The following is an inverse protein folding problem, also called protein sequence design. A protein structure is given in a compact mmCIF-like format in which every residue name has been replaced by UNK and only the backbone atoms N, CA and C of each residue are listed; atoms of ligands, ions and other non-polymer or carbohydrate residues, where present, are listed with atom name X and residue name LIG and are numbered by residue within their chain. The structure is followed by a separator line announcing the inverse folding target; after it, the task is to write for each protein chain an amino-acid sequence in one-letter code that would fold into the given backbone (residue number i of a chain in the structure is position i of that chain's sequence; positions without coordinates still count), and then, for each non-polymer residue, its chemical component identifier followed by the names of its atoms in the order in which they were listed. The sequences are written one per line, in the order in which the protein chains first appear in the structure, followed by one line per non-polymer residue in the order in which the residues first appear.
data_IF_635748110000
#
_entry.id   IF_635748110000
#
_cell.length_a   1.000
_cell.length_b   1.000
_cell.length_c   1.000
_cell.angle_alpha   90.00
_cell.angle_beta   90.00
_cell.angle_gamma   90.00
#
_symmetry.space_group_name_H-M   'P 1'
#
loop_
_entity.id
_entity.type
_entity.pdbx_description
1 polymer ?
#
# COMPACT_ATOMS: atom_id res chain seq x y z
N UNK A 1 8.61 -7.25 -16.39
CA UNK A 1 8.98 -5.95 -15.38
C UNK A 1 9.64 -4.98 -16.30
N UNK A 2 9.58 -3.59 -15.84
CA UNK A 2 9.43 -2.47 -17.41
C UNK A 2 11.31 -2.50 -18.01
N UNK A 3 11.40 -1.56 -18.66
CA UNK A 3 12.59 -1.60 -19.12
C UNK A 3 13.65 -0.89 -18.55
N UNK A 4 13.46 -0.42 -16.91
CA UNK A 4 14.31 -0.12 -16.09
C UNK A 4 14.90 -1.01 -15.13
N UNK A 5 14.42 -2.45 -15.45
CA UNK A 5 15.23 -3.44 -14.94
C UNK A 5 14.56 -3.70 -13.35
N UNK A 6 13.71 -3.08 -12.60
CA UNK A 6 12.62 -3.41 -11.48
C UNK A 6 11.98 -4.93 -11.15
N UNK A 7 12.40 -5.56 -10.44
CA UNK A 7 12.01 -6.77 -10.19
C UNK A 7 10.50 -6.87 -9.61
N UNK A 8 10.00 -5.69 -9.28
CA UNK A 8 8.57 -5.59 -8.47
C UNK A 8 8.47 -4.45 -8.21
N UNK A 9 7.57 -4.08 -8.62
CA UNK A 9 6.61 -2.62 -8.75
C UNK A 9 4.88 -2.24 -7.85
N UNK A 10 5.28 -1.13 -6.56
CA UNK A 10 3.91 -1.12 -6.15
C UNK A 10 3.29 0.01 -6.99
N UNK A 11 2.51 0.30 -7.25
CA UNK A 11 1.96 1.25 -7.72
C UNK A 11 0.65 1.81 -6.85
N UNK A 12 0.60 3.26 -6.68
CA UNK A 12 -0.35 3.70 -5.70
C UNK A 12 -1.07 4.82 -6.68
N UNK A 13 -1.99 4.86 -6.43
CA UNK A 13 -2.97 5.98 -6.93
C UNK A 13 -3.97 6.29 -5.65
N UNK A 14 -3.84 6.96 -4.70
CA UNK A 14 -4.40 7.47 -3.85
C UNK A 14 -5.70 6.84 -3.75
N UNK A 15 -7.27 7.28 -3.31
CA UNK A 15 -8.34 5.90 -3.32
C UNK A 15 -8.80 5.36 -4.40
N UNK A 16 -7.86 5.18 -5.52
CA UNK A 16 -7.92 4.56 -6.59
C UNK A 16 -7.34 3.21 -5.87
N UNK A 17 -7.42 2.07 -7.16
CA UNK A 17 -6.76 0.70 -6.55
C UNK A 17 -5.52 0.86 -6.95
N UNK A 18 -4.53 0.23 -5.67
CA UNK A 18 -3.20 0.22 -5.73
C UNK A 18 -3.04 -1.28 -6.33
N UNK A 19 -1.64 -1.12 -6.93
CA UNK A 19 -1.25 -2.73 -7.89
C UNK A 19 0.33 -2.86 -6.94
N UNK A 20 0.32 -4.88 -7.06
CA UNK A 20 1.68 -4.81 -6.19
C UNK A 20 1.82 -6.27 -8.00
N UNK A 21 3.08 -5.51 -8.30
CA UNK A 21 3.37 -6.80 -9.74
C UNK A 21 5.10 -6.84 -9.48
N UNK A 22 4.90 -8.25 -9.45
CA UNK A 22 6.03 -9.20 -10.16
C UNK A 22 6.17 -9.72 -11.35
N UNK A 23 7.26 -10.58 -11.84
CA UNK A 23 6.84 -11.17 -12.98
C UNK A 23 5.82 -12.18 -13.28
N UNK A 24 5.45 -13.05 -12.34
CA UNK A 24 4.70 -13.61 -12.80
C UNK A 24 3.06 -13.48 -11.62
N UNK A 25 3.28 -12.06 -11.21
CA UNK A 25 2.02 -12.36 -9.83
C UNK A 25 1.58 -10.18 -10.04
N UNK A 26 -0.29 -10.01 -10.22
CA UNK A 26 -0.64 -8.92 -10.24
C UNK A 26 -1.60 -8.84 -9.45
N UNK A 27 -1.56 -8.36 -8.21
CA UNK A 27 -2.23 -7.89 -6.98
C UNK A 27 -2.87 -6.68 -7.30
N UNK A 28 -4.40 -6.51 -7.05
CA UNK A 28 -4.69 -5.52 -6.87
C UNK A 28 -5.63 -5.51 -6.10
N UNK A 29 -6.09 -4.39 -5.02
CA UNK A 29 -6.93 -3.95 -3.70
C UNK A 29 -6.84 -2.53 -4.00
N UNK A 30 -8.28 -2.20 -3.61
CA UNK A 30 -8.73 -1.15 -3.58
C UNK A 30 -8.69 -0.55 -1.94
N UNK A 31 -7.86 0.66 -1.63
CA UNK A 31 -8.37 1.64 -0.09
C UNK A 31 -9.72 1.47 0.25
N UNK A 32 -9.67 1.47 1.40
CA UNK A 32 -11.01 1.89 2.10
C UNK A 32 -11.20 2.86 2.10
N UNK A 33 -12.12 3.50 1.82
CA UNK A 33 -12.99 4.81 2.23
C UNK A 33 -13.01 5.36 3.07
N UNK A 34 -12.06 6.86 3.31
CA UNK A 34 -12.10 7.17 4.82
C UNK A 34 -12.38 8.94 4.76
N UNK A 35 -13.04 9.96 5.61
CA UNK A 35 -12.41 11.12 5.20
C UNK A 35 -11.23 11.65 5.57
N UNK A 36 -10.43 12.06 4.63
CA UNK A 36 -9.02 13.19 4.66
C UNK A 36 -9.27 14.06 5.75
N UNK A 37 -8.41 14.09 6.21
CA UNK A 37 -7.95 14.99 7.34
C UNK A 37 -6.33 15.33 6.94
N UNK A 38 -5.65 14.49 6.11
CA UNK A 38 -4.29 15.07 5.63
C UNK A 38 -3.59 14.14 4.65
N UNK A 39 -2.67 14.83 3.95
CA UNK A 39 -2.84 13.44 2.73
C UNK A 39 -0.61 13.29 3.16
N UNK A 40 0.01 14.15 3.82
CA UNK A 40 1.11 13.95 3.63
C UNK A 40 1.90 12.67 4.42
N UNK A 41 2.87 11.68 3.97
CA UNK A 41 3.22 10.93 4.85
C UNK A 41 2.62 9.48 4.26
N UNK A 42 1.47 9.44 3.51
CA UNK A 42 0.38 8.56 3.52
C UNK A 42 1.21 7.16 2.80
N UNK A 43 2.16 7.65 1.75
CA UNK A 43 3.26 6.86 0.59
C UNK A 43 4.23 6.56 1.97
N UNK A 44 4.55 6.64 3.45
CA UNK A 44 5.49 6.22 3.86
C UNK A 44 4.66 5.00 5.19
N UNK A 45 3.51 5.43 5.22
CA UNK A 45 2.72 4.49 5.94
C UNK A 45 2.61 3.20 5.37
N UNK A 46 1.97 3.51 4.41
CA UNK A 46 1.85 2.29 3.32
C UNK A 46 2.85 1.61 2.94
N UNK A 47 4.43 1.83 2.73
CA UNK A 47 5.46 0.85 2.12
C UNK A 47 6.05 0.34 3.86
N UNK A 48 5.84 1.41 4.61
CA UNK A 48 5.87 0.46 6.12
C UNK A 48 5.41 -0.15 6.55
N UNK A 49 3.64 -0.38 6.44
CA UNK A 49 2.92 -1.97 6.64
C UNK A 49 2.98 -2.62 5.53
N UNK A 50 3.72 -2.30 4.60
CA UNK A 50 3.89 -3.56 3.23
C UNK A 50 5.02 -4.00 3.35
N UNK A 51 6.38 -3.39 3.87
CA UNK A 51 7.36 -4.23 4.09
C UNK A 51 7.34 -4.95 5.68
N UNK A 52 6.90 -4.43 6.74
CA UNK A 52 6.37 -5.13 7.74
C UNK A 52 5.74 -6.52 7.75
N UNK A 53 4.17 -6.22 6.93
CA UNK A 53 3.56 -7.23 6.68
C UNK A 53 4.69 -8.30 5.78
N UNK A 54 5.19 -7.77 5.09
CA UNK A 54 5.92 -8.92 4.17
C UNK A 54 7.10 -9.66 5.21
N UNK A 55 7.82 -9.14 5.85
CA UNK A 55 9.06 -9.31 6.69
C UNK A 55 7.98 -10.58 7.68
N UNK A 56 7.03 -9.69 8.26
CA UNK A 56 6.02 -11.08 9.17
C UNK A 56 5.23 -12.25 8.50
N UNK A 57 5.56 -12.66 7.20
CA UNK A 57 5.42 -13.55 6.14
C UNK A 57 4.04 -13.45 5.86
N UNK A 58 3.37 -12.24 5.60
CA UNK A 58 2.23 -12.29 5.03
C UNK A 58 1.90 -12.73 3.66
N UNK A 59 0.99 -12.86 2.79
CA UNK A 59 0.92 -13.02 1.60
C UNK A 59 1.22 -11.71 0.76
N UNK A 60 1.46 -11.69 -0.07
CA UNK A 60 1.38 -10.30 -1.05
C UNK A 60 -0.01 -9.76 -1.48
N UNK A 61 -0.97 -9.98 -0.98
CA UNK A 61 -2.14 -9.91 -1.29
C UNK A 61 -2.63 -9.10 0.14
N UNK A 62 -2.64 -10.17 1.13
CA UNK A 62 -2.23 -9.55 2.29
C UNK A 62 -1.62 -8.32 2.96
N UNK A 63 -0.42 -8.17 2.40
CA UNK A 63 0.66 -7.23 2.86
C UNK A 63 -0.15 -5.90 2.24
N UNK A 64 -0.73 -5.88 0.61
CA UNK A 64 -1.23 -5.34 0.20
C UNK A 64 -2.38 -4.50 0.66
N UNK A 65 -2.98 -5.24 1.35
CA UNK A 65 -4.44 -4.47 2.11
C UNK A 65 -3.54 -4.21 3.40
N UNK A 66 -2.95 -4.35 4.37
CA UNK A 66 -2.42 -4.12 5.42
C UNK A 66 -1.67 -2.84 5.27
N UNK A 67 -1.04 -2.41 3.69
CA UNK A 67 -0.06 -1.12 3.35
C UNK A 67 -1.79 -0.30 2.93
N UNK A 68 -2.72 -0.05 2.26
CA UNK A 68 -3.55 0.38 2.12
C UNK A 68 -4.42 0.60 3.41
N UNK A 69 -4.70 -0.30 4.81
CA UNK A 69 -5.52 -0.30 5.79
C UNK A 69 -4.67 1.22 6.86
N UNK A 70 -3.38 1.06 6.42
CA UNK A 70 -2.01 1.83 7.19
C UNK A 70 -2.53 3.39 6.84
N UNK A 71 -2.40 3.13 5.41
CA UNK A 71 -2.18 4.40 4.62
C UNK A 71 -3.69 5.46 4.81
N UNK A 72 -4.76 4.71 4.84
CA UNK A 72 -5.92 4.92 5.30
C UNK A 72 -6.22 5.94 6.44
N UNK A 73 -6.01 5.29 7.33
CA UNK A 73 -5.39 5.06 9.11
C UNK A 73 -4.83 6.61 9.29
N UNK A 74 -3.87 6.81 8.54
CA UNK A 74 -2.34 7.85 8.13
C UNK A 74 -3.50 9.41 7.78
N UNK A 75 -3.96 8.84 7.03
CA UNK A 75 -4.45 10.14 5.92
C UNK A 75 -6.03 10.37 6.77
N UNK A 76 -6.45 9.60 7.70
CA UNK A 76 -7.87 10.22 8.09
C UNK A 76 -8.09 10.73 8.93
N UNK A 77 -6.48 10.87 10.11
CA UNK A 77 -5.74 11.13 11.07
C UNK A 77 -6.06 10.35 12.71
N UNK A 78 -6.21 9.12 12.13
CA UNK A 78 -7.05 8.07 13.34
C UNK A 78 -5.32 7.68 14.26
N UNK A 79 -4.22 7.68 13.23
CA UNK A 79 -2.91 7.63 13.98
C UNK A 79 -2.17 8.53 14.70
N UNK A 80 -3.31 9.93 15.03
CA UNK A 80 -2.75 10.44 16.30
C UNK A 80 -3.27 10.95 17.38
N UNK A 81 -4.72 10.47 17.10
CA UNK A 81 -5.79 10.73 18.41
C UNK A 81 -6.00 9.71 19.81
#
# INVERSE_FOLDING_TARGET
LGRLGAARVLVTDGAAPAVDRAPERIVTARPPAVRVAGITGAGDAFMAAHISAGIGGADPAAALKAALAAAARHVSGEIAR
#
